data_IF_824866640740
#
_entry.id   IF_824866640740
#
_cell.length_a   1.000
_cell.length_b   1.000
_cell.length_c   1.000
_cell.angle_alpha   90.00
_cell.angle_beta   90.00
_cell.angle_gamma   90.00
#
_symmetry.space_group_name_H-M   'P 1'
#
loop_
_entity.id
_entity.type
_entity.pdbx_description
1 polymer ?
#
# COMPACT_ATOMS: atom_id res chain seq x y z
N UNK A 1 34.78 -84.26 60.10
CA UNK A 1 35.99 -83.71 59.81
C UNK A 1 35.89 -83.96 58.02
N UNK A 2 36.87 -82.73 57.46
CA UNK A 2 36.93 -81.87 56.60
C UNK A 2 37.24 -82.46 55.11
N UNK A 3 36.20 -81.94 53.95
CA UNK A 3 37.39 -81.68 53.25
C UNK A 3 36.66 -80.40 51.82
N UNK A 4 37.97 -79.84 51.33
CA UNK A 4 38.35 -78.69 50.89
C UNK A 4 37.41 -78.60 49.19
N UNK A 5 37.19 -76.98 49.15
CA UNK A 5 36.55 -76.82 48.30
C UNK A 5 37.64 -76.06 47.20
N UNK A 6 37.51 -76.02 46.17
CA UNK A 6 38.91 -75.94 45.21
C UNK A 6 39.48 -74.81 44.66
N UNK A 7 40.20 -74.19 43.85
CA UNK A 7 40.66 -73.29 43.79
C UNK A 7 39.73 -72.55 42.83
N UNK A 8 39.79 -70.87 42.78
CA UNK A 8 38.97 -69.86 41.91
C UNK A 8 39.60 -70.23 40.48
N UNK A 9 38.82 -70.20 39.17
CA UNK A 9 39.53 -70.16 37.95
C UNK A 9 40.53 -69.05 37.48
N UNK A 10 41.57 -69.50 37.00
CA UNK A 10 42.76 -68.43 36.31
C UNK A 10 41.72 -67.58 35.09
N UNK A 11 41.65 -66.56 35.16
CA UNK A 11 41.82 -65.91 34.31
C UNK A 11 42.55 -65.86 32.93
N UNK A 12 42.02 -66.89 31.57
CA UNK A 12 42.35 -66.66 30.85
C UNK A 12 42.84 -65.66 29.61
N UNK A 13 44.14 -65.35 29.31
CA UNK A 13 44.71 -64.09 29.04
C UNK A 13 43.86 -63.70 27.27
N UNK A 14 42.97 -62.65 27.11
CA UNK A 14 42.17 -62.44 26.25
C UNK A 14 43.11 -62.61 25.04
N UNK A 15 42.46 -63.24 23.74
CA UNK A 15 43.25 -63.36 22.52
C UNK A 15 43.89 -62.00 22.32
N UNK A 16 44.94 -61.48 21.40
CA UNK A 16 45.38 -60.14 21.09
C UNK A 16 44.35 -60.04 19.62
N UNK A 17 43.57 -59.28 20.26
CA UNK A 17 42.94 -58.90 19.03
C UNK A 17 43.72 -58.05 17.42
N UNK A 18 43.63 -58.87 16.84
CA UNK A 18 44.45 -58.29 15.60
C UNK A 18 43.99 -57.61 15.11
N UNK A 19 44.57 -56.26 15.05
CA UNK A 19 44.48 -55.07 14.56
C UNK A 19 44.79 -54.91 13.45
N UNK A 20 43.16 -55.01 12.67
CA UNK A 20 43.36 -54.90 10.99
C UNK A 20 43.99 -53.95 10.55
N UNK A 21 45.03 -53.69 9.61
CA UNK A 21 45.36 -52.92 9.12
C UNK A 21 45.08 -51.49 8.18
N UNK A 22 44.63 -50.56 7.84
CA UNK A 22 43.63 -49.67 7.30
C UNK A 22 44.36 -49.79 6.04
N UNK A 23 43.94 -50.51 4.94
CA UNK A 23 43.98 -50.41 3.31
C UNK A 23 44.25 -48.94 3.21
N UNK A 24 45.01 -49.02 1.61
CA UNK A 24 45.28 -47.88 0.93
C UNK A 24 43.57 -47.25 0.31
N UNK A 25 43.02 -48.48 0.17
CA UNK A 25 41.73 -48.74 -0.71
C UNK A 25 40.46 -48.03 0.24
N UNK A 26 40.48 -48.42 1.58
CA UNK A 26 40.03 -47.73 2.69
C UNK A 26 39.80 -46.50 2.48
N UNK A 27 40.71 -45.61 3.00
CA UNK A 27 41.44 -44.52 3.32
C UNK A 27 40.67 -43.85 1.50
N UNK A 28 41.15 -44.08 0.54
CA UNK A 28 40.30 -43.28 -1.21
C UNK A 28 39.24 -43.37 -0.82
N UNK A 29 38.60 -44.91 -0.28
CA UNK A 29 36.86 -44.67 -0.81
C UNK A 29 36.32 -43.88 0.54
N UNK A 30 36.72 -43.55 1.58
CA UNK A 30 36.40 -42.86 2.59
C UNK A 30 37.22 -41.57 2.30
N UNK A 31 37.67 -40.98 1.63
CA UNK A 31 38.17 -39.39 0.88
C UNK A 31 36.98 -39.64 0.19
N UNK A 32 36.69 -40.46 -0.83
CA UNK A 32 35.93 -39.90 -1.84
C UNK A 32 34.23 -39.72 -1.30
N UNK A 33 33.60 -40.74 -0.50
CA UNK A 33 32.82 -40.51 0.05
C UNK A 33 32.96 -39.04 0.63
N UNK A 34 33.45 -38.70 1.39
CA UNK A 34 33.78 -37.49 2.16
C UNK A 34 33.65 -36.20 1.32
N UNK A 35 34.50 -36.63 0.61
CA UNK A 35 34.33 -35.56 -0.99
C UNK A 35 33.04 -35.52 -1.61
N UNK A 36 32.19 -35.97 -1.20
CA UNK A 36 31.15 -35.72 -1.74
C UNK A 36 30.30 -35.05 -1.47
N UNK A 37 30.44 -35.70 0.23
CA UNK A 37 29.25 -35.08 1.21
C UNK A 37 29.77 -33.59 1.36
N UNK A 38 31.32 -33.38 1.48
CA UNK A 38 31.02 -32.33 1.55
C UNK A 38 30.88 -31.08 0.33
N UNK A 39 30.76 -31.50 -1.02
CA UNK A 39 30.30 -30.81 -2.16
C UNK A 39 29.04 -30.26 -1.64
N UNK A 40 27.91 -31.86 -1.67
CA UNK A 40 26.61 -31.62 -1.25
C UNK A 40 26.43 -30.52 -0.16
N UNK A 41 27.04 -30.57 1.03
CA UNK A 41 26.82 -30.18 2.18
C UNK A 41 27.02 -28.70 2.03
N UNK A 42 28.05 -28.21 1.47
CA UNK A 42 27.92 -27.08 1.05
C UNK A 42 27.09 -26.39 0.33
N UNK A 43 26.57 -26.92 -1.25
CA UNK A 43 25.67 -26.70 -2.65
C UNK A 43 24.38 -26.54 -1.10
N UNK A 44 24.11 -27.84 -0.20
CA UNK A 44 23.07 -27.52 0.38
C UNK A 44 23.04 -26.29 1.39
N UNK A 45 24.28 -26.01 2.40
CA UNK A 45 24.21 -24.19 2.97
C UNK A 45 24.08 -23.21 1.88
N UNK A 46 24.58 -23.08 0.98
CA UNK A 46 24.19 -22.19 -0.12
C UNK A 46 22.87 -22.40 -0.98
N UNK A 47 22.15 -23.13 -0.74
CA UNK A 47 21.04 -22.98 -0.99
C UNK A 47 20.16 -22.65 0.03
N UNK A 48 20.43 -22.82 1.22
CA UNK A 48 19.33 -22.34 2.33
C UNK A 48 20.24 -20.72 2.53
N UNK A 49 21.31 -20.43 2.72
CA UNK A 49 21.38 -18.77 2.26
C UNK A 49 20.65 -18.28 1.74
N UNK A 50 20.36 -18.72 0.48
CA UNK A 50 20.04 -17.98 -1.18
C UNK A 50 18.80 -17.84 -0.72
N UNK A 51 17.84 -19.13 -0.23
CA UNK A 51 16.74 -19.17 0.53
C UNK A 51 15.83 -18.22 1.57
N UNK A 52 17.17 -18.01 2.59
CA UNK A 52 16.93 -16.79 3.86
C UNK A 52 16.67 -15.63 3.10
N UNK A 53 17.96 -15.22 2.33
CA UNK A 53 18.01 -14.08 1.51
C UNK A 53 16.95 -13.52 0.54
N UNK A 54 16.38 -14.23 0.27
CA UNK A 54 15.26 -14.17 -0.43
C UNK A 54 13.81 -13.79 0.29
N UNK A 55 13.46 -14.63 1.32
CA UNK A 55 12.38 -14.47 2.65
C UNK A 55 12.84 -13.09 2.62
N UNK A 56 13.99 -12.87 3.57
CA UNK A 56 14.43 -11.63 4.17
C UNK A 56 13.81 -10.87 3.54
N UNK A 57 14.34 -10.39 2.23
CA UNK A 57 14.30 -9.41 0.88
C UNK A 57 12.65 -9.23 0.61
N UNK A 58 11.31 -10.65 0.92
CA UNK A 58 10.42 -10.19 0.82
C UNK A 58 9.64 -9.96 1.85
N UNK A 59 10.06 -10.03 2.99
CA UNK A 59 9.93 -9.73 4.29
C UNK A 59 9.91 -8.01 4.13
N UNK A 60 10.94 -7.46 3.91
CA UNK A 60 11.32 -6.18 3.92
C UNK A 60 10.60 -5.38 2.67
N UNK A 61 10.09 -5.97 2.11
CA UNK A 61 8.84 -5.27 0.73
C UNK A 61 7.95 -5.50 1.14
N UNK A 62 7.24 -6.58 2.12
CA UNK A 62 6.40 -6.27 2.66
C UNK A 62 6.11 -5.23 3.70
N UNK A 63 7.17 -5.50 4.74
CA UNK A 63 6.83 -4.07 6.15
C UNK A 63 7.11 -3.05 5.39
N UNK A 64 8.05 -2.54 4.32
CA UNK A 64 7.90 -1.41 3.62
C UNK A 64 6.39 -0.82 2.75
N UNK A 65 5.66 -1.84 2.43
CA UNK A 65 4.36 -1.92 1.77
C UNK A 65 3.14 -1.09 2.81
N UNK A 66 3.51 -1.95 3.87
CA UNK A 66 2.25 -1.71 4.92
C UNK A 66 3.05 -0.21 5.77
N UNK A 67 4.08 0.36 5.77
CA UNK A 67 4.21 1.56 6.15
C UNK A 67 3.70 2.86 5.23
N UNK A 68 4.01 2.66 4.08
CA UNK A 68 3.62 3.77 2.73
C UNK A 68 1.79 3.45 2.66
N UNK A 69 1.54 2.05 2.96
CA UNK A 69 -0.40 2.18 2.85
C UNK A 69 -0.49 2.74 4.37
N UNK A 70 -0.02 2.24 5.62
CA UNK A 70 -0.30 2.66 6.76
C UNK A 70 -0.25 4.53 6.98
N UNK A 71 0.77 4.92 5.96
CA UNK A 71 0.87 6.62 5.95
C UNK A 71 -0.25 7.00 5.01
N UNK A 72 -0.75 6.61 3.65
CA UNK A 72 -1.94 6.96 3.05
C UNK A 72 -3.27 7.48 3.90
N UNK A 73 -3.30 5.58 4.03
CA UNK A 73 -4.72 5.99 5.19
C UNK A 73 -4.63 7.19 6.21
N UNK A 74 -2.99 7.35 7.17
CA UNK A 74 -2.74 8.44 7.88
C UNK A 74 -3.14 9.52 7.60
N UNK A 75 -3.15 10.23 6.29
CA UNK A 75 -3.20 10.88 5.52
C UNK A 75 -4.69 11.42 5.22
N UNK A 76 -5.70 10.12 4.70
CA UNK A 76 -7.24 10.17 4.46
C UNK A 76 -7.80 10.60 5.43
N UNK A 77 -7.74 9.77 6.99
CA UNK A 77 -8.34 9.69 7.86
C UNK A 77 -7.88 11.01 8.88
N UNK A 78 -7.04 12.23 8.26
CA UNK A 78 -7.04 13.45 9.09
C UNK A 78 -7.54 14.64 7.59
N UNK A 79 -8.40 14.04 6.98
CA UNK A 79 -8.88 15.16 5.94
C UNK A 79 -9.62 15.89 7.08
N UNK A 80 -9.34 17.20 6.36
CA UNK A 80 -9.54 18.80 7.15
C UNK A 80 -10.46 19.88 5.72
N UNK A 81 -12.01 19.41 6.12
CA UNK A 81 -12.93 20.44 5.01
C UNK A 81 -11.59 22.14 4.64
N UNK A 82 -11.49 22.64 3.73
CA UNK A 82 -11.38 23.95 3.64
C UNK A 82 -12.23 24.83 2.53
N UNK A 83 -12.33 26.48 3.25
CA UNK A 83 -13.26 27.14 2.05
C UNK A 83 -13.00 27.23 0.97
N UNK A 84 -11.56 27.48 1.27
CA UNK A 84 -10.73 28.05 -0.24
C UNK A 84 -9.98 27.29 -0.74
N UNK A 85 -10.00 25.85 -0.96
CA UNK A 85 -9.57 24.80 -1.69
C UNK A 85 -10.11 23.28 -1.55
N UNK A 86 -10.28 22.63 -2.72
CA UNK A 86 -10.30 21.42 -2.57
C UNK A 86 -10.20 20.23 -1.10
N UNK A 87 -11.10 19.52 -0.37
CA UNK A 87 -10.69 19.05 0.56
C UNK A 87 -9.70 17.58 0.06
N UNK A 88 -10.06 17.01 -1.32
CA UNK A 88 -9.50 15.51 -1.81
C UNK A 88 -9.93 15.74 -3.50
N UNK A 89 -8.66 15.91 -3.70
CA UNK A 89 -8.86 15.93 -5.37
C UNK A 89 -7.88 14.61 -5.82
N UNK A 90 -8.13 13.82 -7.07
CA UNK A 90 -7.55 13.33 -7.77
C UNK A 90 -7.50 13.71 -9.33
N UNK A 91 -6.28 14.29 -9.64
CA UNK A 91 -6.40 14.31 -11.68
C UNK A 91 -6.04 13.33 -11.96
N UNK A 92 -5.78 12.45 -12.04
CA UNK A 92 -4.88 11.21 -12.70
C UNK A 92 -3.40 11.47 -12.40
N UNK A 93 -3.19 12.16 -12.11
CA UNK A 93 -1.80 12.25 -12.60
C UNK A 93 -1.26 12.35 -10.51
N UNK A 94 -1.81 13.17 -9.98
CA UNK A 94 -1.65 13.31 -8.15
C UNK A 94 -2.98 13.22 -7.41
N UNK A 95 -3.46 12.48 -5.99
CA UNK A 95 -3.54 12.74 -5.53
C UNK A 95 -3.45 13.79 -4.52
N UNK A 96 -4.23 14.57 -4.28
CA UNK A 96 -4.00 16.05 -3.45
C UNK A 96 -5.33 16.14 -2.07
N UNK A 97 -4.76 16.26 -1.03
CA UNK A 97 -5.65 16.76 0.03
C UNK A 97 -5.16 17.65 0.67
N UNK A 98 -6.12 18.01 2.07
CA UNK A 98 -6.21 18.85 2.78
C UNK A 98 -6.33 17.94 3.90
N UNK A 99 -4.78 17.84 4.51
CA UNK A 99 -5.38 17.54 6.18
C UNK A 99 -4.99 18.26 7.98
N UNK A 100 -5.65 17.86 8.31
CA UNK A 100 -5.13 18.56 9.69
C UNK A 100 -3.48 18.30 10.30
N UNK A 101 -3.00 19.16 10.92
CA UNK A 101 -1.95 19.12 11.69
C UNK A 101 -1.44 19.59 12.75
N UNK A 102 -1.35 19.64 14.38
CA UNK A 102 -1.32 20.10 15.37
C UNK A 102 -0.98 21.49 15.07
N UNK A 103 -0.26 22.03 14.34
CA UNK A 103 0.04 23.28 13.67
C UNK A 103 -0.58 23.91 12.83
N UNK A 104 -2.22 23.47 12.26
CA UNK A 104 -2.32 24.11 11.19
C UNK A 104 -3.14 22.56 10.12
N UNK A 105 -3.30 23.31 9.11
CA UNK A 105 -3.72 22.78 7.93
C UNK A 105 -2.46 22.70 7.19
N UNK A 106 -2.42 21.52 6.09
CA UNK A 106 -1.13 20.91 5.41
C UNK A 106 -1.68 20.25 4.31
N UNK A 107 -0.93 20.49 3.11
CA UNK A 107 -1.74 20.22 1.91
C UNK A 107 -0.52 19.10 1.43
N UNK A 108 -1.17 17.54 1.46
CA UNK A 108 -0.45 16.58 0.85
C UNK A 108 -0.42 15.80 -0.74
N UNK A 109 0.49 15.91 -1.26
CA UNK A 109 0.30 15.30 -3.01
C UNK A 109 1.09 14.07 -2.84
N UNK A 110 0.06 13.12 -2.96
CA UNK A 110 0.75 11.99 -3.81
C UNK A 110 1.13 11.45 -5.22
N UNK A 111 1.86 11.07 -5.50
CA UNK A 111 1.92 11.02 -7.25
C UNK A 111 2.67 9.90 -7.91
N UNK A 112 2.38 9.34 -8.81
CA UNK A 112 3.41 7.75 -9.53
C UNK A 112 4.49 8.87 -10.60
N UNK A 113 5.64 8.53 -10.26
CA UNK A 113 6.53 9.54 -11.15
C UNK A 113 7.62 8.07 -11.50
N UNK A 114 8.37 7.83 -12.41
CA UNK A 114 9.22 6.97 -12.72
C UNK A 114 9.23 5.74 -12.30
N UNK A 115 7.89 5.65 -12.06
CA UNK A 115 7.73 4.17 -11.15
C UNK A 115 7.89 4.15 -9.88
N UNK A 116 8.23 5.44 -9.39
CA UNK A 116 7.85 5.28 -7.73
C UNK A 116 7.24 6.23 -7.38
N UNK A 117 6.57 5.79 -6.26
CA UNK A 117 5.02 6.63 -5.54
C UNK A 117 5.95 7.47 -4.90
N UNK A 118 5.83 9.20 -5.29
CA UNK A 118 5.94 10.11 -4.23
C UNK A 118 5.12 10.59 -3.45
N UNK A 119 5.95 11.43 -1.89
CA UNK A 119 4.56 11.59 -0.92
C UNK A 119 5.35 12.91 -0.78
N UNK A 120 5.20 14.43 -1.33
CA UNK A 120 5.13 15.69 -0.53
C UNK A 120 4.21 16.36 0.16
N UNK A 121 4.51 17.04 1.46
CA UNK A 121 3.99 17.23 2.15
C UNK A 121 4.37 19.22 2.44
N UNK A 122 3.38 19.81 2.34
CA UNK A 122 4.16 21.21 2.58
C UNK A 122 3.94 21.56 4.22
N UNK A 123 4.74 22.69 4.39
CA UNK A 123 4.37 23.19 5.84
C UNK A 123 3.14 23.05 6.16
N UNK A 124 2.83 23.62 7.66
CA UNK A 124 1.71 23.92 8.12
C UNK A 124 1.32 25.18 7.85
N UNK A 125 0.38 25.78 7.56
CA UNK A 125 -0.32 26.92 7.14
C UNK A 125 -1.35 27.35 8.32
N UNK A 126 -1.40 28.23 8.92
CA UNK A 126 -2.35 28.69 10.01
C UNK A 126 -3.59 30.04 9.38
N UNK A 127 -2.96 30.57 8.11
CA UNK A 127 -4.35 30.70 7.09
C UNK A 127 -4.78 30.75 6.03
N UNK A 128 -5.45 31.00 5.59
CA UNK A 128 -6.61 30.50 4.08
C UNK A 128 -5.20 31.42 2.90
N UNK A 129 -4.88 32.37 2.86
CA UNK A 129 -3.82 32.75 1.56
C UNK A 129 -2.79 31.65 1.58
N UNK A 130 -2.05 31.12 2.66
CA UNK A 130 -0.87 30.29 2.41
C UNK A 130 -1.39 28.93 2.28
N UNK A 131 -2.53 28.22 3.08
CA UNK A 131 -3.22 27.10 2.74
C UNK A 131 -3.25 27.14 0.94
N UNK A 132 -3.86 27.94 0.26
CA UNK A 132 -4.36 28.41 -1.18
C UNK A 132 -2.89 28.24 -1.41
N UNK A 133 -2.13 29.03 -1.25
CA UNK A 133 -0.77 29.42 -2.13
C UNK A 133 0.33 27.40 -2.37
N UNK A 134 0.17 26.85 -0.54
CA UNK A 134 0.48 25.54 -0.85
C UNK A 134 -0.65 24.11 -1.25
N UNK A 135 -1.78 24.73 -1.72
CA UNK A 135 -2.30 24.14 -2.82
C UNK A 135 -1.94 23.96 -3.97
N UNK A 136 -1.70 25.63 -4.63
CA UNK A 136 -1.37 25.81 -5.79
C UNK A 136 0.05 25.33 -6.24
N UNK A 137 0.99 25.16 -5.38
CA UNK A 137 1.82 24.43 -5.46
C UNK A 137 2.07 23.09 -5.61
N UNK A 138 1.23 22.79 -5.01
CA UNK A 138 0.70 21.09 -5.14
C UNK A 138 0.30 20.96 -6.06
N UNK A 139 0.21 21.72 -6.98
CA UNK A 139 -0.61 21.33 -8.56
C UNK A 139 0.69 20.78 -9.80
N UNK A 140 1.85 21.74 -8.91
CA UNK A 140 2.99 21.52 -10.04
C UNK A 140 4.15 20.52 -9.61
N UNK A 141 4.32 19.42 -10.41
CA UNK A 141 5.07 18.52 -9.99
C UNK A 141 6.69 18.96 -9.88
N UNK A 142 7.34 19.53 -10.65
CA UNK A 142 8.16 20.22 -10.82
C UNK A 142 8.72 21.20 -9.74
N UNK A 143 7.93 21.77 -9.40
CA UNK A 143 8.18 22.24 -7.47
C UNK A 143 8.39 21.54 -6.44
N UNK A 144 7.77 20.32 -6.27
CA UNK A 144 7.69 19.69 -5.38
C UNK A 144 8.96 18.41 -5.26
N UNK A 145 9.00 17.97 -6.72
CA UNK A 145 10.31 17.37 -6.79
C UNK A 145 11.32 17.43 -5.74
N UNK A 146 11.74 18.69 -5.54
CA UNK A 146 13.30 18.50 -4.60
C UNK A 146 12.88 18.02 -3.07
N UNK A 147 11.43 18.21 -3.17
CA UNK A 147 11.23 17.93 -1.14
C UNK A 147 10.48 16.64 -1.23
N UNK A 148 10.08 16.02 -1.86
CA UNK A 148 8.97 14.80 -1.95
C UNK A 148 9.89 14.18 -1.67
N UNK A 149 9.23 13.11 -0.98
CA UNK A 149 10.25 11.68 -0.15
C UNK A 149 9.43 10.75 -1.57
N UNK A 150 10.32 9.42 -1.89
CA UNK A 150 10.05 8.46 -2.43
C UNK A 150 9.73 7.38 -1.43
N UNK A 151 8.67 6.70 -1.64
CA UNK A 151 7.62 6.17 -0.58
C UNK A 151 7.96 4.68 -1.30
N UNK A 152 7.92 4.73 -2.54
CA UNK A 152 7.40 2.70 -2.78
C UNK A 152 8.50 2.59 -4.01
N UNK A 153 8.78 1.75 -4.37
CA UNK A 153 9.19 1.63 -6.00
C UNK A 153 8.88 0.53 -6.47
N UNK A 154 8.81 0.45 -8.37
CA UNK A 154 8.58 -0.68 -8.35
C UNK A 154 6.89 -0.84 -8.93
N UNK A 155 6.13 0.65 -8.86
CA UNK A 155 4.87 0.70 -8.93
C UNK A 155 4.53 0.99 -10.82
N UNK A 156 3.95 -0.07 -11.03
CA UNK A 156 3.52 -0.24 -12.72
C UNK A 156 2.29 0.66 -12.82
N UNK A 157 1.78 1.11 -12.36
CA UNK A 157 0.31 1.36 -11.94
C UNK A 157 -0.40 2.15 -10.80
N UNK A 158 -1.12 2.91 -10.87
CA UNK A 158 -1.89 3.88 -9.82
C UNK A 158 -2.92 4.40 -10.01
N UNK A 159 -4.16 3.41 -9.26
CA UNK A 159 -5.32 4.42 -9.87
C UNK A 159 -5.91 4.56 -8.09
N UNK A 160 -6.67 5.66 -8.16
CA UNK A 160 -7.80 5.60 -6.97
C UNK A 160 -9.42 5.59 -7.68
N UNK A 161 -9.78 5.28 -6.31
CA UNK A 161 -11.54 4.98 -7.07
C UNK A 161 -12.21 6.25 -5.50
N UNK A 162 -13.78 6.51 -5.95
CA UNK A 162 -14.49 7.22 -4.65
C UNK A 162 -15.54 6.50 -4.47
N UNK A 163 -16.01 6.04 -3.14
CA UNK A 163 -17.63 5.57 -2.88
C UNK A 163 -18.68 6.65 -1.94
N UNK A 164 -19.21 7.50 -3.13
CA UNK A 164 -20.18 8.87 -3.22
C UNK A 164 -20.59 8.33 -1.92
N UNK A 165 -21.42 9.34 -1.36
CA UNK A 165 -22.68 9.23 -0.69
C UNK A 165 -23.59 9.42 -2.06
N UNK A 166 -24.85 8.15 -1.90
CA UNK A 166 -25.73 7.47 -3.08
C UNK A 166 -25.47 6.54 -4.00
N UNK A 167 -24.11 6.36 -4.29
CA UNK A 167 -23.46 5.66 -4.75
C UNK A 167 -23.89 4.09 -4.31
N UNK A 168 -24.11 3.01 -5.24
CA UNK A 168 -23.53 1.59 -4.54
C UNK A 168 -22.52 1.00 -5.26
N UNK A 169 -21.77 1.77 -5.75
CA UNK A 169 -20.08 1.64 -6.42
C UNK A 169 -19.29 2.07 -6.71
N UNK A 170 -17.99 1.49 -7.06
CA UNK A 170 -16.77 2.30 -6.66
C UNK A 170 -16.77 2.87 -8.17
N UNK A 171 -16.53 4.17 -8.06
CA UNK A 171 -16.36 5.35 -9.28
C UNK A 171 -14.66 5.73 -9.84
N UNK A 172 -14.47 5.69 -10.65
CA UNK A 172 -13.21 5.99 -10.61
C UNK A 172 -12.78 7.72 -10.03
N UNK A 173 -12.13 8.11 -9.66
CA UNK A 173 -11.49 9.49 -9.02
C UNK A 173 -12.12 10.84 -9.49
N UNK A 174 -11.77 10.74 -10.90
CA UNK A 174 -11.77 11.34 -11.80
C UNK A 174 -13.13 11.50 -13.02
N UNK A 175 -13.96 10.21 -12.59
CA UNK A 175 -15.37 10.04 -13.43
C UNK A 175 -16.18 11.00 -12.36
N UNK A 176 -16.53 11.59 -13.29
CA UNK A 176 -18.11 12.48 -13.15
C UNK A 176 -19.25 11.24 -12.49
N UNK A 177 -19.50 10.88 -11.35
CA UNK A 177 -20.48 10.25 -11.02
C UNK A 177 -22.14 10.59 -12.32
N UNK A 178 -22.28 9.76 -13.38
CA UNK A 178 -23.28 9.88 -13.80
C UNK A 178 -24.64 9.82 -13.34
N UNK A 179 -25.66 11.76 -13.39
CA UNK A 179 -26.71 11.47 -13.33
C UNK A 179 -27.32 11.41 -12.10
N UNK A 180 -28.73 12.02 -11.54
CA UNK A 180 -29.68 11.87 -10.61
C UNK A 180 -30.36 10.40 -11.11
N UNK A 181 -30.10 9.41 -10.34
CA UNK A 181 -31.40 8.13 -9.85
C UNK A 181 -32.03 8.96 -10.60
N UNK A 182 -33.52 8.73 -11.40
CA UNK A 182 -34.78 9.02 -11.02
C UNK A 182 -35.53 10.02 -11.59
N UNK A 183 -35.48 10.97 -12.93
CA UNK A 183 -36.57 11.04 -13.44
C UNK A 183 -36.97 10.37 -14.56
N UNK A 184 -37.71 9.62 -14.58
CA UNK A 184 -38.35 8.76 -15.59
C UNK A 184 -38.78 10.38 -16.85
N UNK A 185 -38.44 9.89 -17.81
CA UNK A 185 -38.86 10.74 -18.74
C UNK A 185 -40.13 10.90 -19.08
N UNK A 186 -41.03 11.79 -18.75
CA UNK A 186 -42.30 11.79 -19.06
C UNK A 186 -41.92 12.27 -20.76
N UNK A 187 -42.81 11.95 -21.99
CA UNK A 187 -42.53 12.05 -23.27
C UNK A 187 -43.41 13.58 -23.33
N UNK A 188 -42.63 14.29 -24.07
CA UNK A 188 -43.00 15.69 -23.85
C UNK A 188 -43.82 16.03 -25.05
N UNK A 189 -45.15 16.42 -24.80
CA UNK A 189 -45.71 16.21 -26.54
C UNK A 189 -45.51 17.81 -26.64
N UNK A 190 -45.23 18.48 -28.25
CA UNK A 190 -45.10 19.37 -28.92
C UNK A 190 -45.72 20.43 -28.62
N UNK A 191 -45.27 21.52 -28.27
CA UNK A 191 -45.85 22.80 -27.87
C UNK A 191 -46.05 23.43 -29.22
N UNK A 192 -47.42 24.37 -28.62
CA UNK A 192 -47.48 25.37 -29.94
C UNK A 192 -47.97 26.50 -29.30
N UNK A 193 -47.64 27.49 -29.61
CA UNK A 193 -47.30 28.97 -28.38
C UNK A 193 -48.91 29.74 -28.72
N UNK A 194 -48.57 30.58 -27.61
CA UNK A 194 -49.26 32.16 -27.38
C UNK A 194 -48.67 33.00 -26.83
N UNK A 195 -47.83 33.86 -26.95
CA UNK A 195 -47.69 35.17 -26.11
C UNK A 195 -48.72 35.91 -25.94
N UNK A 196 -49.17 36.31 -24.24
CA UNK A 196 -48.47 37.54 -23.34
C UNK A 196 -49.34 37.57 -22.49
N UNK A 197 -49.05 38.76 -21.01
CA UNK A 197 -48.06 39.22 -20.69
C UNK A 197 -48.46 39.16 -19.01
N UNK A 198 -47.27 39.43 -18.34
CA UNK A 198 -47.40 40.14 -17.09
C UNK A 198 -47.97 39.28 -15.53
N UNK A 199 -47.44 39.01 -14.49
CA UNK A 199 -47.91 38.87 -13.20
C UNK A 199 -46.78 39.00 -12.18
N UNK A 200 -46.94 40.48 -11.26
CA UNK A 200 -45.68 40.61 -10.46
C UNK A 200 -45.82 39.67 -8.74
N UNK A 201 -44.45 39.17 -9.27
CA UNK A 201 -44.33 38.88 -7.50
C UNK A 201 -44.40 37.08 -7.20
N UNK A 202 -43.15 36.69 -7.89
CA UNK A 202 -42.62 35.62 -6.66
C UNK A 202 -41.50 35.96 -6.36
N UNK A 203 -40.93 35.99 -5.40
CA UNK A 203 -39.27 35.54 -4.83
C UNK A 203 -38.42 34.85 -5.15
N UNK A 204 -37.77 35.03 -6.21
CA UNK A 204 -37.15 33.80 -6.74
C UNK A 204 -36.48 32.77 -5.35
N UNK A 205 -36.66 31.68 -5.97
CA UNK A 205 -36.40 30.71 -5.06
C UNK A 205 -34.99 30.44 -4.98
N UNK A 206 -34.19 30.63 -3.74
CA UNK A 206 -32.94 30.91 -3.48
C UNK A 206 -32.16 29.41 -4.36
N UNK A 207 -31.91 29.52 -4.99
CA UNK A 207 -31.00 28.41 -5.50
C UNK A 207 -29.69 28.73 -4.87
N UNK A 208 -29.87 27.50 -3.55
CA UNK A 208 -28.60 27.21 -2.50
C UNK A 208 -27.74 26.76 -3.52
N UNK A 209 -26.50 27.07 -3.83
CA UNK A 209 -25.55 27.18 -4.67
C UNK A 209 -24.59 25.57 -4.12
N UNK A 210 -25.66 24.74 -4.75
CA UNK A 210 -25.03 23.36 -4.36
C UNK A 210 -23.51 23.39 -4.67
N UNK A 211 -23.00 22.72 -3.73
CA UNK A 211 -21.14 23.15 -3.24
C UNK A 211 -21.15 22.35 -4.51
N UNK A 212 -20.32 22.95 -5.31
CA UNK A 212 -19.61 22.44 -6.64
C UNK A 212 -18.94 20.50 -6.34
N UNK A 213 -19.78 19.61 -6.86
CA UNK A 213 -19.96 18.65 -6.51
C UNK A 213 -18.08 18.13 -6.39
N UNK A 214 -17.33 18.91 -6.64
CA UNK A 214 -16.12 18.43 -6.95
C UNK A 214 -15.78 18.78 -5.17
N UNK A 215 -16.22 19.40 -4.32
CA UNK A 215 -15.75 19.76 -3.25
C UNK A 215 -16.59 18.64 -1.91
N UNK A 216 -17.57 17.80 -2.82
CA UNK A 216 -17.69 16.77 -1.63
C UNK A 216 -16.90 15.62 -0.99
N UNK A 217 -16.47 15.75 0.10
CA UNK A 217 -15.82 14.28 0.53
C UNK A 217 -16.25 12.93 0.26
N UNK A 218 -15.42 11.83 -0.43
CA UNK A 218 -16.34 10.70 -0.63
C UNK A 218 -16.33 9.78 0.41
N UNK A 219 -17.50 9.43 1.19
CA UNK A 219 -18.05 8.62 1.91
C UNK A 219 -16.97 7.23 2.03
N UNK A 220 -15.60 7.20 0.92
CA UNK A 220 -14.56 5.77 0.62
C UNK A 220 -13.72 6.45 -0.14
N UNK A 221 -12.77 6.27 -0.02
CA UNK A 221 -11.91 5.76 -0.82
C UNK A 221 -11.00 4.87 -1.20
N UNK A 222 -10.95 3.93 -2.28
CA UNK A 222 -9.81 2.62 -2.65
C UNK A 222 -8.52 3.31 -3.79
N UNK A 223 -7.42 2.96 -2.82
CA UNK A 223 -6.50 2.79 -3.62
C UNK A 223 -6.02 1.33 -4.12
N UNK A 224 -5.57 1.42 -5.48
CA UNK A 224 -4.90 0.03 -6.39
C UNK A 224 -3.79 0.56 -6.81
N UNK A 225 -3.03 -0.14 -5.93
CA UNK A 225 -1.46 -0.31 -6.63
C UNK A 225 -0.89 -1.66 -7.86
N UNK A 226 -0.73 -1.74 -8.31
CA UNK A 226 0.41 -2.89 -9.07
C UNK A 226 1.63 -2.58 -9.12
N UNK A 227 1.81 -3.60 -8.71
CA UNK A 227 3.55 -4.10 -8.15
C UNK A 227 3.98 -5.28 -9.10
N UNK A 228 5.36 -5.74 -8.54
CA UNK A 228 5.75 -6.93 -9.50
C UNK A 228 5.46 -8.08 -8.69
N UNK A 229 4.74 -8.02 -7.53
CA UNK A 229 4.14 -9.28 -6.48
C UNK A 229 2.64 -9.36 -7.40
N UNK A 230 2.10 -8.55 -7.45
CA UNK A 230 0.62 -8.36 -8.21
C UNK A 230 -0.14 -7.09 -7.48
N UNK A 231 -1.39 -7.14 -7.77
CA UNK A 231 -2.28 -6.07 -7.35
C UNK A 231 -2.34 -5.92 -6.00
N UNK A 232 -1.91 -4.96 -5.09
CA UNK A 232 -2.68 -4.65 -3.93
C UNK A 232 -4.07 -3.43 -4.21
N UNK A 233 -5.03 -3.95 -3.48
CA UNK A 233 -6.08 -3.05 -3.42
C UNK A 233 -6.35 -2.92 -1.97
N UNK A 234 -6.54 -1.67 -1.84
CA UNK A 234 -7.27 -1.16 -0.79
C UNK A 234 -8.03 -0.54 -0.32
N UNK A 235 -8.97 -0.60 0.53
CA UNK A 235 -10.21 0.09 0.57
C UNK A 235 -10.44 1.15 2.41
N UNK A 236 -10.88 2.40 2.00
CA UNK A 236 -10.54 2.87 3.49
C UNK A 236 -11.89 3.82 3.72
N UNK A 237 -12.84 3.43 4.29
CA UNK A 237 -14.13 4.46 4.49
C UNK A 237 -13.74 5.88 4.94
N UNK A 238 -14.30 6.95 4.84
CA UNK A 238 -13.97 7.84 5.29
C UNK A 238 -15.12 8.40 6.31
N UNK A 239 -14.77 8.67 7.59
CA UNK A 239 -15.83 9.15 8.34
C UNK A 239 -16.67 10.19 8.02
N UNK A 240 -18.09 10.05 8.27
CA UNK A 240 -18.80 10.98 8.12
C UNK A 240 -18.43 12.36 8.52
N UNK A 241 -17.93 13.16 8.02
CA UNK A 241 -16.89 14.53 8.09
C UNK A 241 -18.61 15.46 8.86
N UNK A 242 -18.19 15.94 10.27
CA UNK A 242 -19.58 16.10 10.56
C UNK A 242 -20.23 17.48 9.84
#
# INVERSE_FOLDING_TARGET
MPALRPPPPAHAPGAPRRAAGFTLVEVLVALFILSIVALLSWRGVDGLVRARDAASAHGDAALRLGTVVGQWEADLTQLQRSATTPTLRHDGAALRLVRRHPQGLQVVVWTLQDGRLWRWASPPQTDTAGLQRAWQTGLQWTLLQGQALPVLEGVSAWQVYYYRSGDNAWSNAQSSAGRPAGRVPVPARPASGASSPDNPGEPGDDGEDEPAEADLIPSGVRLQLSLPAGVLTRDLMLPLAP
#
